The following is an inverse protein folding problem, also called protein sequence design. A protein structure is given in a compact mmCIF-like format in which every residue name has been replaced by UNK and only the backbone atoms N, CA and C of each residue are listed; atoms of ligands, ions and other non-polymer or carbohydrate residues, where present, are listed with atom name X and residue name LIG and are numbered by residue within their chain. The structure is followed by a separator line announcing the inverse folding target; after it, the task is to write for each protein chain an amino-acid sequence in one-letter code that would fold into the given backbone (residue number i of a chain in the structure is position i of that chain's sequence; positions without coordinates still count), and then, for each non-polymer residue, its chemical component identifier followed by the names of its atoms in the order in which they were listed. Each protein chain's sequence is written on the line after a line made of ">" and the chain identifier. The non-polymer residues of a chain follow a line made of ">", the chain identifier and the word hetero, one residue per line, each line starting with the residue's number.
data_IF_084469708891
#
_entry.id   IF_084469708891
#
_cell.length_a   1.000
_cell.length_b   1.000
_cell.length_c   1.000
_cell.angle_alpha   90.00
_cell.angle_beta   90.00
_cell.angle_gamma   90.00
#
_symmetry.space_group_name_H-M   'P 1'
#
loop_
_entity.id
_entity.type
_entity.pdbx_description
1 polymer ?
#
# COMPACT_ATOMS: atom_id res chain seq x y z
N UNK A 1 -0.93 16.83 37.24
CA UNK A 1 -0.54 15.58 36.29
C UNK A 1 -0.37 15.37 34.80
N UNK A 2 0.91 16.40 34.50
CA UNK A 2 1.07 16.00 32.95
C UNK A 2 1.16 14.79 32.95
N UNK A 3 -0.13 13.78 31.89
CA UNK A 3 -0.21 13.23 31.02
C UNK A 3 0.42 13.04 29.81
N UNK A 4 1.65 13.02 29.56
CA UNK A 4 2.20 12.75 28.43
C UNK A 4 2.10 11.60 27.92
N UNK A 5 1.33 11.45 26.93
CA UNK A 5 0.16 10.61 25.89
C UNK A 5 2.02 9.93 25.32
N UNK A 6 2.30 8.93 25.89
CA UNK A 6 3.42 8.12 25.24
C UNK A 6 3.01 7.68 23.64
N UNK A 7 3.75 8.16 22.82
CA UNK A 7 3.46 7.77 21.33
C UNK A 7 3.52 6.34 20.99
N UNK A 8 2.61 5.67 20.84
CA UNK A 8 2.92 4.47 20.57
C UNK A 8 3.58 4.73 18.91
N UNK A 9 3.84 2.96 18.47
CA UNK A 9 4.88 2.86 17.13
C UNK A 9 3.96 3.10 16.17
N UNK A 10 2.57 2.74 16.17
CA UNK A 10 1.62 3.16 15.06
C UNK A 10 1.67 4.87 15.01
N UNK A 11 1.34 5.53 15.93
CA UNK A 11 1.27 6.71 15.58
C UNK A 11 2.43 7.42 15.14
N UNK A 12 3.83 7.27 15.64
CA UNK A 12 5.24 7.46 14.76
C UNK A 12 4.74 6.97 13.40
N UNK A 13 4.16 5.42 12.87
CA UNK A 13 4.21 5.08 11.73
C UNK A 13 3.50 6.27 10.77
N UNK A 14 2.05 6.65 11.37
CA UNK A 14 1.18 7.18 10.22
C UNK A 14 1.27 8.42 10.34
N UNK A 15 2.18 8.99 11.17
CA UNK A 15 2.14 10.34 11.59
C UNK A 15 3.93 10.79 10.29
N UNK A 16 4.48 10.23 10.44
CA UNK A 16 5.74 10.41 9.23
C UNK A 16 5.35 10.10 8.00
N UNK A 17 4.29 8.99 7.89
CA UNK A 17 3.58 8.81 5.98
C UNK A 17 2.72 9.80 5.89
N UNK A 18 2.18 10.62 7.13
CA UNK A 18 1.13 12.01 6.96
C UNK A 18 2.06 13.11 6.19
N UNK A 19 3.11 13.14 6.92
CA UNK A 19 4.17 13.84 6.51
C UNK A 19 5.17 13.90 5.26
N UNK A 20 5.53 12.63 4.90
CA UNK A 20 5.65 12.58 3.92
C UNK A 20 4.60 12.90 2.31
N UNK A 21 3.87 12.53 3.11
CA UNK A 21 2.50 13.00 1.96
C UNK A 21 2.13 14.53 1.63
N UNK A 22 2.25 15.28 2.77
CA UNK A 22 2.10 16.39 2.77
C UNK A 22 3.10 16.84 1.71
N UNK A 23 4.47 17.07 2.27
CA UNK A 23 5.74 17.14 1.55
C UNK A 23 5.76 16.84 -0.03
N UNK A 24 5.14 15.36 -0.74
CA UNK A 24 4.87 14.86 -2.10
C UNK A 24 3.89 15.67 -2.55
N UNK A 25 2.58 15.82 -1.87
CA UNK A 25 1.24 16.82 -2.77
C UNK A 25 1.65 18.25 -2.61
N UNK A 26 2.49 18.77 -1.95
CA UNK A 26 3.27 20.13 -2.26
C UNK A 26 4.24 20.25 -3.24
N UNK A 27 4.68 19.53 -3.96
CA UNK A 27 5.98 18.97 -4.77
C UNK A 27 7.27 19.53 -3.91
N UNK A 28 7.42 19.26 -2.94
CA UNK A 28 8.55 19.51 -1.92
C UNK A 28 9.34 18.48 -1.92
N UNK A 29 8.91 17.21 -2.42
CA UNK A 29 9.65 15.78 -2.91
C UNK A 29 9.06 14.95 -3.84
N UNK A 30 9.67 14.74 -4.71
CA UNK A 30 9.30 13.62 -5.87
C UNK A 30 8.98 12.37 -5.41
N UNK A 31 8.08 11.71 -6.24
CA UNK A 31 7.45 10.53 -6.10
C UNK A 31 8.34 9.16 -5.71
N UNK A 32 10.00 9.05 -6.25
CA UNK A 32 11.01 8.76 -6.00
C UNK A 32 11.50 8.54 -4.76
N UNK A 33 12.06 10.04 -4.22
CA UNK A 33 12.38 10.59 -3.13
C UNK A 33 11.15 10.07 -1.53
N UNK A 34 9.95 10.15 -1.91
CA UNK A 34 8.94 9.59 -1.28
C UNK A 34 8.86 8.02 -1.08
N UNK A 35 9.23 7.29 -2.21
CA UNK A 35 9.27 5.85 -1.47
C UNK A 35 10.76 5.55 -0.97
N UNK A 36 11.62 6.21 -0.88
CA UNK A 36 13.04 5.91 -0.78
C UNK A 36 12.86 6.34 0.91
N UNK A 37 12.84 7.86 1.38
CA UNK A 37 12.51 8.10 2.58
C UNK A 37 11.29 7.34 3.67
N UNK A 38 10.50 6.93 2.60
CA UNK A 38 9.22 5.68 3.59
C UNK A 38 10.05 4.89 3.99
N UNK A 39 10.51 4.31 2.70
CA UNK A 39 11.09 2.74 2.79
C UNK A 39 12.24 2.79 4.03
N UNK A 40 13.20 3.94 4.56
CA UNK A 40 14.63 4.07 5.08
C UNK A 40 13.42 4.36 6.11
N UNK A 41 12.46 5.06 6.41
CA UNK A 41 11.74 5.39 7.86
C UNK A 41 11.55 3.76 8.36
N UNK A 42 10.52 2.98 7.60
CA UNK A 42 10.22 1.81 7.86
C UNK A 42 11.60 0.95 8.26
N UNK A 43 12.64 1.05 7.71
CA UNK A 43 14.03 0.53 8.23
C UNK A 43 14.45 0.71 9.42
N UNK A 44 14.01 1.93 10.15
CA UNK A 44 14.30 2.45 10.75
C UNK A 44 13.70 1.86 12.43
N UNK A 45 12.54 2.02 12.02
CA UNK A 45 11.12 1.45 13.01
C UNK A 45 12.08 0.42 13.71
N UNK A 46 12.78 -0.90 12.72
CA UNK A 46 13.12 -1.85 13.17
C UNK A 46 12.00 -2.98 13.73
N UNK A 47 10.20 -2.66 12.84
CA UNK A 47 9.32 -3.29 13.00
C UNK A 47 9.34 -4.47 12.08
N UNK A 48 9.13 -5.74 13.03
CA UNK A 48 8.70 -6.37 11.26
C UNK A 48 7.24 -6.79 11.30
N UNK A 49 6.31 -7.18 10.12
CA UNK A 49 5.13 -6.96 9.85
C UNK A 49 4.33 -7.85 10.71
N UNK A 50 3.02 -8.02 11.53
CA UNK A 50 2.36 -8.91 12.59
C UNK A 50 2.32 -9.78 12.08
N UNK A 51 2.49 -11.29 12.81
CA UNK A 51 1.60 -12.43 12.21
C UNK A 51 -0.01 -12.40 12.19
N UNK A 52 -0.17 -12.39 13.17
CA UNK A 52 -1.46 -12.12 13.59
C UNK A 52 -1.92 -10.66 13.40
N UNK A 53 -3.32 -10.45 13.14
CA UNK A 53 -3.94 -8.99 12.79
C UNK A 53 -5.66 -9.49 13.69
N UNK A 54 -5.06 -8.46 15.26
CA UNK A 54 -6.34 -8.60 15.89
C UNK A 54 -6.17 -6.89 16.21
N UNK A 55 -6.28 -6.26 15.49
CA UNK A 55 -6.42 -4.85 15.77
C UNK A 55 -6.57 -3.98 14.09
N UNK A 56 -6.66 -3.07 14.21
CA UNK A 56 -7.26 -1.99 12.83
C UNK A 56 -5.82 -1.92 12.45
N UNK A 57 -4.93 -1.23 13.25
CA UNK A 57 -3.82 -0.85 13.24
C UNK A 57 -2.38 -1.42 12.36
N UNK A 58 -2.76 -2.75 13.22
CA UNK A 58 -2.00 -3.80 12.93
C UNK A 58 -2.23 -4.38 11.44
N UNK A 59 -3.42 -4.44 10.96
CA UNK A 59 -3.48 -4.77 9.30
C UNK A 59 -3.48 -3.52 8.59
N UNK A 60 -3.39 -2.45 8.80
CA UNK A 60 -2.84 -1.29 7.86
C UNK A 60 -1.39 -1.09 8.05
N UNK A 61 -0.94 -1.30 9.10
CA UNK A 61 0.06 -1.19 9.28
C UNK A 61 1.19 -2.35 8.25
N UNK A 62 0.63 -3.53 8.36
CA UNK A 62 1.45 -4.53 7.23
C UNK A 62 0.59 -4.14 6.19
N UNK A 63 -0.06 -3.74 5.81
CA UNK A 63 -0.57 -2.97 4.01
C UNK A 63 0.67 -2.31 4.07
N UNK A 64 0.66 -1.14 4.78
CA UNK A 64 1.60 -0.39 4.40
C UNK A 64 3.28 -0.77 4.17
N UNK A 65 3.12 -1.62 5.28
CA UNK A 65 4.89 -2.10 5.30
C UNK A 65 4.97 -2.50 3.69
N UNK A 66 4.11 -3.71 3.62
CA UNK A 66 4.21 -4.66 2.14
C UNK A 66 4.26 -3.82 1.00
N UNK A 67 3.95 -2.81 1.03
CA UNK A 67 3.47 -1.78 0.00
C UNK A 67 4.40 -1.24 -0.88
N UNK A 68 5.02 -0.51 0.56
CA UNK A 68 6.18 0.63 0.44
C UNK A 68 7.54 -0.30 -0.09
N UNK A 69 7.55 -1.83 1.23
CA UNK A 69 8.59 -2.58 0.35
C UNK A 69 8.18 -3.30 -1.26
N UNK A 70 7.78 -2.98 -1.65
CA UNK A 70 7.14 -3.74 -3.30
C UNK A 70 7.45 -2.51 -3.64
N UNK A 71 7.22 -0.85 -3.91
CA UNK A 71 7.51 0.11 -4.65
C UNK A 71 8.83 0.24 -4.51
N UNK A 72 9.46 -0.05 -3.59
CA UNK A 72 10.81 0.42 -3.54
C UNK A 72 11.51 -0.55 -4.16
N UNK A 73 11.85 -1.86 -4.14
CA UNK A 73 12.14 -3.26 -4.96
C UNK A 73 11.94 -3.00 -6.49
N UNK A 74 10.49 -2.80 -6.94
CA UNK A 74 10.10 -2.86 -8.54
C UNK A 74 11.00 -1.57 -8.70
N UNK A 75 10.99 -0.26 -8.12
CA UNK A 75 11.82 1.21 -8.38
C UNK A 75 13.12 0.76 -8.73
N UNK A 76 13.58 0.21 -7.50
CA UNK A 76 15.16 -0.30 -7.91
C UNK A 76 15.30 -1.26 -8.98
N UNK A 77 14.61 -2.04 -9.14
CA UNK A 77 15.30 -3.64 -10.52
C UNK A 77 15.13 -2.31 -11.43
N UNK A 78 14.23 -1.60 -11.45
CA UNK A 78 13.89 -0.99 -12.77
C UNK A 78 15.10 0.42 -12.89
N UNK A 79 16.15 0.18 -11.96
CA UNK A 79 17.33 1.59 -11.86
C UNK A 79 18.45 1.16 -13.76
N UNK A 80 18.47 1.51 -14.47
CA UNK A 80 18.87 0.89 -15.68
C UNK A 80 20.52 0.97 -15.26
N UNK A 81 21.60 1.53 -14.28
CA UNK A 81 22.50 1.49 -14.22
C UNK A 81 22.73 0.37 -12.87
N UNK A 82 21.69 0.06 -12.17
CA UNK A 82 21.45 -1.49 -11.64
C UNK A 82 21.75 -2.62 -12.63
N UNK A 83 20.61 -2.53 -13.47
CA UNK A 83 20.57 -3.61 -14.48
C UNK A 83 21.76 -3.71 -15.05
N UNK A 84 22.80 -2.58 -15.68
CA UNK A 84 23.68 -2.85 -16.45
C UNK A 84 24.72 -3.37 -15.28
N UNK A 85 24.75 -3.21 -14.63
CA UNK A 85 26.35 -3.55 -13.61
C UNK A 85 25.79 -4.68 -13.16
N UNK A 86 24.72 -5.03 -12.27
CA UNK A 86 24.69 -5.90 -11.67
C UNK A 86 23.03 -6.63 -11.82
N UNK A 87 22.63 -7.30 -13.13
CA UNK A 87 21.69 -7.74 -13.62
C UNK A 87 20.56 -8.60 -12.50
N UNK A 88 21.33 -9.44 -11.71
CA UNK A 88 21.33 -10.56 -11.04
C UNK A 88 20.86 -9.93 -9.58
N UNK A 89 20.84 -8.79 -9.36
CA UNK A 89 20.39 -8.12 -8.66
C UNK A 89 19.21 -7.39 -8.79
N UNK A 90 19.04 -7.06 -10.18
CA UNK A 90 17.97 -6.19 -10.26
C UNK A 90 16.68 -7.27 -10.52
N UNK A 91 17.09 -8.15 -11.19
CA UNK A 91 16.36 -9.55 -11.16
C UNK A 91 15.75 -9.94 -9.58
N UNK A 92 16.80 -10.05 -8.51
CA UNK A 92 16.44 -10.27 -7.40
C UNK A 92 15.21 -9.24 -6.85
N UNK A 93 15.59 -8.05 -6.90
CA UNK A 93 14.47 -7.10 -6.58
C UNK A 93 13.33 -7.26 -6.90
N UNK A 94 13.61 -7.56 -8.46
CA UNK A 94 12.18 -7.52 -9.20
C UNK A 94 10.83 -8.81 -8.41
N UNK A 95 11.70 -10.27 -8.12
CA UNK A 95 11.25 -11.37 -7.34
C UNK A 95 11.07 -10.83 -5.96
N UNK A 96 11.66 -10.02 -5.45
CA UNK A 96 11.31 -9.33 -3.76
C UNK A 96 9.71 -8.66 -3.82
N UNK A 97 10.04 -7.28 -5.04
CA UNK A 97 8.56 -7.20 -5.44
C UNK A 97 7.84 -7.55 -5.61
N UNK A 98 7.80 -8.78 -6.60
CA UNK A 98 6.24 -9.02 -6.71
C UNK A 98 6.09 -10.48 -5.37
N UNK A 99 6.82 -10.71 -4.59
CA UNK A 99 6.59 -11.29 -3.11
C UNK A 99 5.87 -10.07 -2.28
N UNK A 100 6.63 -8.90 -2.19
CA UNK A 100 5.97 -7.96 -1.05
C UNK A 100 4.62 -7.43 -1.81
N UNK A 101 3.98 -7.48 -3.05
CA UNK A 101 2.54 -7.14 -3.20
C UNK A 101 2.19 -8.58 -2.96
N UNK A 102 2.51 -9.09 -3.01
CA UNK A 102 1.89 -10.72 -2.51
C UNK A 102 1.36 -11.04 -0.94
N UNK A 103 2.32 -10.37 -0.11
CA UNK A 103 2.21 -10.34 1.40
C UNK A 103 1.18 -9.38 1.29
N UNK A 104 1.35 -7.71 0.13
CA UNK A 104 0.46 -6.74 0.95
C UNK A 104 -1.18 -7.40 0.78
N UNK A 105 -1.56 -8.34 -0.30
CA UNK A 105 -3.04 -8.47 -0.33
C UNK A 105 -3.42 -9.63 0.45
N UNK A 106 -2.18 -9.99 1.19
CA UNK A 106 -2.71 -11.29 1.94
C UNK A 106 -2.80 -10.68 3.18
N UNK A 107 -1.92 -9.67 3.50
CA UNK A 107 -2.42 -8.77 4.71
C UNK A 107 -3.73 -7.76 4.80
N UNK A 108 -3.82 -7.57 3.41
CA UNK A 108 -5.00 -7.03 3.22
C UNK A 108 -6.51 -7.48 3.27
N UNK A 109 -6.04 -8.89 2.84
CA UNK A 109 -7.56 -9.98 3.26
C UNK A 109 -7.51 -10.18 4.52
N UNK A 110 -6.58 -10.35 5.35
CA UNK A 110 -6.79 -11.05 7.08
C UNK A 110 -6.97 -9.62 7.59
N UNK A 111 -7.04 -8.27 7.33
CA UNK A 111 -7.56 -7.36 7.79
C UNK A 111 -8.81 -7.10 7.68
N UNK A 112 -9.61 -7.34 6.23
CA UNK A 112 -10.97 -7.40 5.79
C UNK A 112 -11.66 -8.74 6.88
N UNK A 113 -10.81 -9.56 7.19
CA UNK A 113 -11.76 -11.08 8.06
C UNK A 113 -11.70 -10.14 9.01
N UNK A 114 -10.78 -9.38 9.81
CA UNK A 114 -10.61 -9.04 10.98
C UNK A 114 -11.69 -8.26 11.09
N UNK A 115 -12.41 -7.55 10.08
CA UNK A 115 -13.37 -6.42 10.26
C UNK A 115 -14.28 -7.36 9.94
N UNK A 116 -14.39 -8.71 9.69
CA UNK A 116 -16.23 -9.14 9.23
C UNK A 116 -16.53 -8.49 7.74
N UNK A 117 -15.83 -7.75 7.17
CA UNK A 117 -16.18 -7.44 5.98
C UNK A 117 -17.28 -6.15 6.32
N UNK A 118 -17.04 -6.03 7.32
CA UNK A 118 -18.04 -4.70 7.21
C UNK A 118 -17.96 -3.67 6.99
N UNK A 119 -18.52 -2.98 6.18
CA UNK A 119 -19.05 -1.40 5.42
C UNK A 119 -18.21 -1.56 4.96
N UNK A 120 -17.49 -2.67 3.86
CA UNK A 120 -16.03 -2.91 3.05
C UNK A 120 -16.98 -2.36 1.69
N UNK A 121 -16.43 -1.85 0.66
CA UNK A 121 -16.39 -1.27 -0.90
C UNK A 121 -15.49 -2.11 -1.84
N UNK A 122 -15.55 -2.84 -2.78
CA UNK A 122 -14.62 -3.14 -3.54
C UNK A 122 -14.91 -2.89 -5.41
N UNK A 123 -14.53 -1.83 -5.83
CA UNK A 123 -14.98 -1.79 -7.21
C UNK A 123 -13.43 -1.29 -7.94
N UNK A 124 -13.70 -1.53 -9.52
CA UNK A 124 -12.64 -1.14 -10.22
C UNK A 124 -12.68 0.59 -10.32
N UNK A 125 -11.19 0.91 -10.49
CA UNK A 125 -11.26 2.27 -10.61
C UNK A 125 -10.97 3.03 -11.71
N UNK A 126 -11.03 3.62 -12.38
CA UNK A 126 -10.83 4.83 -14.34
C UNK A 126 -9.21 4.80 -13.55
N UNK A 127 -8.21 4.74 -14.49
CA UNK A 127 -6.97 4.73 -14.44
C UNK A 127 -6.27 5.30 -15.69
N UNK A 128 -4.96 6.27 -16.34
CA UNK A 128 -5.14 6.69 -17.29
C UNK A 128 -3.92 5.72 -17.91
N UNK A 129 -3.07 4.72 -17.12
CA UNK A 129 -2.32 3.76 -17.82
C UNK A 129 -2.92 2.46 -17.82
N UNK A 130 -2.80 2.29 -19.54
CA UNK A 130 -3.08 1.21 -20.39
C UNK A 130 -2.62 -0.08 -19.38
N UNK A 131 -1.82 -0.08 -18.84
CA UNK A 131 -1.11 -1.63 -18.33
C UNK A 131 -2.34 -1.52 -17.05
N UNK A 132 -2.59 -0.77 -16.05
CA UNK A 132 -3.95 -0.95 -14.93
C UNK A 132 -5.31 -1.13 -15.57
N UNK A 133 -5.34 -0.53 -16.45
CA UNK A 133 -6.66 -0.35 -17.27
C UNK A 133 -7.49 -1.75 -17.34
N UNK A 134 -8.65 -1.90 -16.09
CA UNK A 134 -9.30 -3.02 -16.06
C UNK A 134 -9.13 -4.13 -14.83
N UNK A 135 -7.93 -3.93 -14.69
CA UNK A 135 -6.89 -4.84 -14.03
C UNK A 135 -6.92 -3.69 -12.35
N UNK A 136 -6.78 -2.66 -12.03
CA UNK A 136 -6.48 -1.63 -11.13
C UNK A 136 -8.04 -1.88 -10.07
N UNK A 137 -8.57 -2.41 -9.24
CA UNK A 137 -9.38 -2.17 -8.39
C UNK A 137 -9.12 -1.89 -6.70
N UNK A 138 -10.07 -1.05 -6.11
CA UNK A 138 -10.05 -0.27 -4.88
C UNK A 138 -10.94 -0.87 -3.90
N UNK A 139 -10.32 -0.94 -2.97
CA UNK A 139 -10.88 -1.27 -1.67
C UNK A 139 -11.11 0.14 -0.68
N UNK A 140 -12.51 -0.16 0.11
CA UNK A 140 -12.60 0.98 0.21
C UNK A 140 -13.66 0.76 2.05
N UNK A 141 -12.87 0.48 2.91
CA UNK A 141 -13.38 0.64 4.32
C UNK A 141 -14.18 1.52 4.95
N UNK A 142 -15.62 2.03 4.78
CA UNK A 142 -16.80 3.19 5.28
C UNK A 142 -16.43 3.75 6.13
N UNK A 143 -16.04 3.14 7.15
CA UNK A 143 -15.77 3.63 8.57
C UNK A 143 -14.77 4.45 9.06
N UNK A 144 -13.29 3.98 8.06
CA UNK A 144 -12.54 4.43 8.23
C UNK A 144 -11.79 5.66 6.85
N UNK A 145 -11.57 7.04 7.43
CA UNK A 145 -11.87 7.78 6.08
C UNK A 145 -10.42 7.66 5.69
N UNK A 146 -9.97 8.38 4.79
CA UNK A 146 -8.94 8.12 3.96
C UNK A 146 -8.23 6.71 3.73
N UNK A 147 -8.78 5.75 4.48
CA UNK A 147 -8.04 4.25 4.10
C UNK A 147 -8.84 3.53 2.77
N UNK A 148 -7.70 3.22 2.26
CA UNK A 148 -8.30 2.93 0.25
C UNK A 148 -7.41 1.90 0.50
N UNK A 149 -7.39 0.38 -0.26
CA UNK A 149 -6.28 -0.84 -0.78
C UNK A 149 -6.68 -0.62 -2.32
N UNK A 150 -5.34 -0.91 -2.97
CA UNK A 150 -5.12 -1.13 -4.20
C UNK A 150 -4.79 -2.37 -4.57
N UNK A 151 -6.09 -3.35 -5.36
CA UNK A 151 -4.63 -4.49 -5.57
C UNK A 151 -4.97 -4.90 -7.10
N UNK A 152 -4.69 -5.58 -8.18
CA UNK A 152 -4.91 -6.24 -9.34
C UNK A 152 -5.11 -7.96 -9.15
N UNK A 153 -5.14 -8.00 -7.60
CA UNK A 153 -5.14 -9.70 -7.67
C UNK A 153 -6.58 -10.37 -7.95
N UNK A 154 -6.47 -11.60 -8.63
CA UNK A 154 -7.36 -11.87 -9.28
C UNK A 154 -8.24 -13.14 -7.49
N UNK A 155 -7.52 -13.93 -7.25
CA UNK A 155 -7.97 -14.40 -6.05
C UNK A 155 -8.40 -13.62 -5.01
N UNK A 156 -7.86 -12.09 -4.72
CA UNK A 156 -8.84 -11.09 -3.77
C UNK A 156 -10.06 -10.76 -4.18
N UNK A 157 -10.27 -10.22 -5.41
CA UNK A 157 -10.93 -9.82 -5.96
C UNK A 157 -12.43 -10.95 -6.22
N UNK A 158 -12.02 -12.27 -6.42
CA UNK A 158 -13.00 -13.39 -6.08
C UNK A 158 -13.62 -13.65 -4.93
N UNK A 159 -12.73 -13.56 -3.85
CA UNK A 159 -12.93 -13.72 -2.39
C UNK A 159 -14.02 -12.20 -1.81
N UNK A 160 -13.13 -11.21 -2.35
CA UNK A 160 -14.36 -10.09 -2.28
C UNK A 160 -15.77 -10.05 -2.67
N UNK A 161 -15.92 -10.98 -4.03
CA UNK A 161 -17.39 -10.94 -4.78
C UNK A 161 -18.23 -11.96 -3.84
N UNK A 162 -17.19 -12.90 -3.51
CA UNK A 162 -17.83 -13.76 -2.76
C UNK A 162 -18.94 -13.76 -1.34
N UNK A 163 -17.74 -12.77 -0.70
CA UNK A 163 -18.29 -12.08 0.23
C UNK A 163 -19.22 -10.68 0.32
N UNK A 164 -19.94 -10.62 -1.04
CA UNK A 164 -20.94 -9.81 -1.65
C UNK A 164 -20.85 -8.26 -1.53
N UNK A 165 -18.92 -8.03 -0.89
CA UNK A 165 -18.92 -6.69 -1.08
C UNK A 165 -18.26 -5.98 -2.62
N UNK A 166 -18.42 -6.65 -3.55
CA UNK A 166 -18.01 -6.01 -4.87
C UNK A 166 -19.11 -5.21 -5.51
N UNK A 167 -18.72 -3.86 -5.85
CA UNK A 167 -19.77 -3.16 -6.82
C UNK A 167 -19.43 -3.08 -8.11
N UNK A 168 -20.55 -3.39 -9.61
CA UNK A 168 -20.11 -3.45 -10.31
C UNK A 168 -19.82 -2.15 -11.09
N UNK A 169 -19.13 -2.03 -12.24
CA UNK A 169 -18.31 -1.23 -12.82
C UNK A 169 -17.68 -0.21 -12.48
N UNK A 170 -17.01 0.96 -13.18
CA UNK A 170 -15.54 1.39 -12.98
C UNK A 170 -15.83 2.99 -12.37
N UNK A 171 -15.34 3.13 -10.82
CA UNK A 171 -15.21 4.23 -10.67
C UNK A 171 -14.28 5.41 -10.66
N UNK A 172 -14.03 6.63 -10.67
CA UNK A 172 -12.97 7.17 -10.23
C UNK A 172 -12.36 6.76 -8.22
N UNK A 173 -11.31 6.75 -8.64
CA UNK A 173 -10.49 6.50 -7.11
C UNK A 173 -10.78 7.78 -5.92
N UNK A 174 -11.44 7.64 -5.34
CA UNK A 174 -11.01 8.07 -3.72
C UNK A 174 -10.11 8.92 -3.16
N UNK A 175 -8.94 8.46 -3.72
CA UNK A 175 -8.04 9.41 -3.68
C UNK A 175 -7.07 9.58 -5.21
N UNK A 176 -7.73 10.09 -6.03
CA UNK A 176 -7.69 9.88 -7.95
C UNK A 176 -6.26 11.45 -7.85
N UNK A 177 -6.52 11.89 -7.04
CA UNK A 177 -5.04 12.84 -7.30
C UNK A 177 -3.59 12.44 -6.82
N UNK A 178 -3.63 10.96 -6.20
CA UNK A 178 -2.64 10.76 -5.49
C UNK A 178 -2.37 9.46 -6.48
N UNK A 179 -2.98 8.64 -7.10
CA UNK A 179 -2.52 7.74 -7.80
C UNK A 179 -2.14 7.92 -9.46
N UNK A 180 -2.46 8.50 -10.16
CA UNK A 180 -2.39 9.03 -11.38
C UNK A 180 -0.75 9.85 -11.85
N UNK A 181 0.09 9.73 -10.85
CA UNK A 181 1.41 10.58 -11.02
C UNK A 181 2.17 8.94 -11.70
N UNK A 182 3.15 8.90 -13.05
CA UNK A 182 3.90 7.76 -13.68
C UNK A 182 5.16 7.64 -12.90
N UNK A 183 5.87 6.75 -13.23
CA UNK A 183 7.53 6.58 -12.34
C UNK A 183 8.34 7.27 -13.15
#
# INVERSE_FOLDING_TARGET
>A
MNYRIQENVFDKFFKHRESLFRQFKKGDITKREFIEEHYAFIQSLNLKPYQRIDSFEKGIYNYQYYNMLAKYNYMRSKDAKLIQKHPNIAKKMLEEANYFYQQKDKSTLKLLEYLDFYKVEAYYIKVKSENLKDKLFEIVLKDYENVVFHSKNPWLMERLKEEGVWLEGKRKSIIENYINERY
#
